data_IF_188910954681
#
_entry.id   IF_188910954681
#
_cell.length_a   1.000
_cell.length_b   1.000
_cell.length_c   1.000
_cell.angle_alpha   90.00
_cell.angle_beta   90.00
_cell.angle_gamma   90.00
#
_symmetry.space_group_name_H-M   'P 1'
#
loop_
_entity.id
_entity.type
_entity.pdbx_description
1 polymer ?
#
# COMPACT_ATOMS: atom_id res chain seq x y z
N UNK A 1 5.01 32.29 -8.84
CA UNK A 1 6.22 33.29 -8.02
C UNK A 1 7.02 32.47 -7.67
N UNK A 2 8.25 32.93 -7.95
CA UNK A 2 9.59 32.53 -6.96
C UNK A 2 9.93 33.34 -6.10
N UNK A 3 8.95 32.61 -4.85
CA UNK A 3 9.60 33.49 -3.32
C UNK A 3 10.82 32.87 -2.97
N UNK A 4 10.93 33.56 -2.13
CA UNK A 4 12.48 33.24 -1.33
C UNK A 4 11.70 33.38 0.43
N UNK A 5 12.43 32.39 1.24
CA UNK A 5 12.56 32.26 2.59
C UNK A 5 13.74 33.07 2.98
N UNK A 6 13.81 33.85 4.47
CA UNK A 6 15.36 33.91 4.73
C UNK A 6 15.42 33.44 5.91
N UNK A 7 16.41 32.53 6.13
CA UNK A 7 17.14 31.80 7.31
C UNK A 7 18.33 32.75 8.06
N UNK A 8 18.04 33.21 9.45
CA UNK A 8 19.21 34.14 9.85
C UNK A 8 20.31 33.34 10.82
N UNK A 9 20.97 32.71 10.78
CA UNK A 9 21.87 31.70 11.96
C UNK A 9 23.01 32.59 12.54
N UNK A 10 23.07 32.80 13.72
CA UNK A 10 24.12 33.61 14.06
C UNK A 10 24.91 34.78 13.29
N UNK A 11 23.79 35.11 13.08
CA UNK A 11 23.71 36.72 12.26
C UNK A 11 24.25 36.78 10.89
N UNK A 12 24.37 35.83 10.30
CA UNK A 12 24.44 35.38 8.90
C UNK A 12 22.63 35.02 8.08
N UNK A 13 22.36 35.58 7.11
CA UNK A 13 21.67 35.57 6.50
C UNK A 13 22.12 34.36 5.28
N UNK A 14 20.63 33.34 5.14
CA UNK A 14 20.83 32.66 3.95
C UNK A 14 19.45 32.76 3.30
N UNK A 15 19.10 32.83 2.25
CA UNK A 15 17.80 32.90 1.33
C UNK A 15 18.22 31.64 0.90
N UNK A 16 16.90 30.95 0.79
CA UNK A 16 16.34 29.87 0.86
C UNK A 16 15.11 29.87 -0.27
N UNK A 17 15.06 28.91 -1.40
CA UNK A 17 14.24 29.39 -2.82
C UNK A 17 13.16 28.58 -1.77
N UNK A 18 11.92 29.24 -2.22
CA UNK A 18 10.47 28.53 -1.93
C UNK A 18 10.11 28.00 -3.18
N UNK A 19 9.46 26.79 -2.77
CA UNK A 19 8.49 25.74 -3.99
C UNK A 19 7.11 25.95 -3.87
N UNK A 20 6.38 26.31 -4.84
CA UNK A 20 4.64 26.11 -4.56
C UNK A 20 3.78 24.95 -5.55
N UNK A 21 3.63 24.34 -4.87
CA UNK A 21 3.03 23.11 -5.43
C UNK A 21 1.16 23.40 -5.62
N UNK A 22 1.10 22.28 -6.89
CA UNK A 22 -0.33 22.53 -7.19
C UNK A 22 -1.48 23.20 -7.01
N UNK A 23 -1.47 22.36 -5.12
CA UNK A 23 -2.59 22.60 -4.65
C UNK A 23 -2.35 23.63 -3.31
N UNK A 24 -1.32 24.79 -3.64
CA UNK A 24 -0.76 26.36 -3.10
C UNK A 24 -0.07 25.75 -1.84
N UNK A 25 0.54 24.64 -1.75
CA UNK A 25 1.30 24.30 -0.77
C UNK A 25 2.62 24.69 -1.03
N UNK A 26 3.47 25.27 0.41
CA UNK A 26 4.42 26.15 0.11
C UNK A 26 5.39 25.17 0.82
N UNK A 27 6.76 25.14 -0.18
CA UNK A 27 7.62 23.99 0.53
C UNK A 27 9.05 24.87 0.73
N UNK A 28 9.59 25.04 1.60
CA UNK A 28 10.78 25.40 1.56
C UNK A 28 12.15 24.72 1.26
N UNK A 29 13.45 25.20 0.56
CA UNK A 29 14.21 24.47 -0.04
C UNK A 29 15.39 24.41 0.21
N UNK A 30 15.69 23.53 1.40
CA UNK A 30 16.59 23.38 2.36
C UNK A 30 17.92 22.73 2.07
N UNK A 31 17.90 22.21 0.37
CA UNK A 31 19.39 21.02 0.03
C UNK A 31 20.53 21.72 0.23
N UNK A 32 20.82 23.18 0.01
CA UNK A 32 22.18 24.03 -0.12
C UNK A 32 22.35 24.20 1.64
N UNK A 33 21.58 24.51 2.99
CA UNK A 33 21.61 24.61 4.27
C UNK A 33 22.71 23.78 4.72
N UNK A 34 23.41 23.23 4.89
CA UNK A 34 24.31 22.18 5.41
C UNK A 34 25.17 22.86 4.44
N UNK A 35 25.62 22.38 3.45
CA UNK A 35 26.94 23.04 2.49
C UNK A 35 27.49 24.31 2.67
N UNK A 36 26.26 25.58 2.92
CA UNK A 36 26.44 26.93 3.02
C UNK A 36 26.82 27.08 4.58
N UNK A 37 25.72 26.57 5.49
CA UNK A 37 26.18 26.67 6.82
C UNK A 37 26.81 26.03 8.16
N UNK A 38 27.14 24.60 7.56
CA UNK A 38 27.18 23.50 8.37
C UNK A 38 25.83 22.75 9.19
N UNK A 39 24.67 23.67 9.42
CA UNK A 39 24.08 23.31 9.97
C UNK A 39 22.77 21.84 9.18
N UNK A 40 22.23 21.56 10.24
CA UNK A 40 20.94 21.00 10.02
C UNK A 40 19.53 20.98 10.31
N UNK A 41 18.70 20.58 9.96
CA UNK A 41 17.59 20.26 10.58
C UNK A 41 17.05 18.99 10.88
N UNK A 42 16.17 19.58 12.80
CA UNK A 42 16.01 18.45 13.51
C UNK A 42 14.55 18.47 13.33
N UNK A 43 13.77 17.06 12.42
CA UNK A 43 12.41 17.33 12.61
C UNK A 43 11.89 15.43 13.01
N UNK A 44 11.93 15.50 13.97
CA UNK A 44 11.78 13.66 14.39
C UNK A 44 10.21 13.46 14.27
N UNK A 45 10.17 12.57 12.87
CA UNK A 45 8.85 12.09 12.34
C UNK A 45 8.26 12.84 11.19
N UNK A 46 8.87 13.55 10.92
CA UNK A 46 9.43 14.47 9.11
C UNK A 46 7.86 14.97 9.14
N UNK A 47 7.49 15.54 10.01
CA UNK A 47 6.13 16.18 9.81
C UNK A 47 6.04 17.54 9.35
N UNK A 48 7.61 18.41 9.26
CA UNK A 48 7.68 19.58 8.35
C UNK A 48 8.39 19.16 7.37
N UNK A 49 8.61 18.16 7.05
CA UNK A 49 9.77 17.60 5.73
C UNK A 49 9.20 16.99 4.84
N UNK A 50 8.95 17.80 3.55
CA UNK A 50 8.61 17.43 2.42
C UNK A 50 9.79 16.87 1.28
N UNK A 51 9.38 15.31 1.87
CA UNK A 51 10.62 14.21 1.52
C UNK A 51 10.82 14.14 -0.07
N UNK A 52 9.72 14.15 -0.78
CA UNK A 52 9.91 14.09 -2.86
C UNK A 52 8.63 15.39 -3.31
N UNK A 53 8.58 15.74 -4.42
CA UNK A 53 7.71 16.25 -5.58
C UNK A 53 7.11 14.45 -5.58
N UNK A 54 5.80 14.95 -6.03
CA UNK A 54 4.64 14.08 -6.49
C UNK A 54 3.67 14.24 -7.04
N UNK A 55 3.28 13.55 -7.78
CA UNK A 55 1.98 13.78 -8.95
C UNK A 55 0.67 12.93 -8.53
N UNK A 56 1.19 11.71 -7.49
CA UNK A 56 0.17 10.80 -7.55
C UNK A 56 -1.14 10.80 -6.87
N UNK A 57 -0.59 11.24 -5.39
CA UNK A 57 -1.72 11.29 -4.80
C UNK A 57 -2.31 12.65 -3.84
N UNK A 58 -2.96 13.49 -3.20
CA UNK A 58 -3.09 14.39 -2.84
C UNK A 58 -3.87 14.11 -1.53
N UNK A 59 -3.84 15.01 0.01
CA UNK A 59 -4.57 14.76 0.71
C UNK A 59 -4.08 16.13 1.49
N UNK A 60 -5.53 16.35 1.78
CA UNK A 60 -6.10 18.02 2.94
C UNK A 60 -6.85 17.51 3.93
N UNK A 61 -5.49 16.49 4.94
CA UNK A 61 -6.69 16.02 6.24
C UNK A 61 -7.92 16.99 7.14
N UNK A 62 -7.47 18.30 6.97
CA UNK A 62 -8.83 19.11 7.26
C UNK A 62 -9.63 19.60 6.59
N UNK A 63 -9.86 19.64 5.57
CA UNK A 63 -10.76 19.55 4.79
C UNK A 63 -11.38 18.12 4.16
N UNK A 64 -10.89 16.91 4.78
CA UNK A 64 -11.22 15.63 3.77
C UNK A 64 -10.98 14.86 2.90
N UNK A 65 -10.15 15.59 2.06
CA UNK A 65 -9.66 15.50 0.54
C UNK A 65 -9.14 14.89 0.28
N UNK A 66 -9.14 13.71 -0.31
CA UNK A 66 -8.36 12.43 -0.87
C UNK A 66 -8.36 12.42 -2.57
N UNK A 67 -7.32 12.55 -3.30
CA UNK A 67 -7.30 12.74 -4.55
C UNK A 67 -6.27 11.93 -5.55
N UNK A 68 -6.58 10.88 -6.27
CA UNK A 68 -5.65 10.04 -7.02
C UNK A 68 -5.85 10.72 -8.23
N UNK A 69 -4.31 11.60 -8.73
CA UNK A 69 -4.16 11.67 -10.21
C UNK A 69 -5.24 13.46 -10.23
N UNK A 70 -5.53 13.95 -8.74
CA UNK A 70 -6.80 14.91 -9.28
C UNK A 70 -7.58 14.20 -9.19
N UNK A 71 -7.87 13.25 -9.25
CA UNK A 71 -10.01 13.17 -9.21
C UNK A 71 -9.89 12.48 -7.90
N UNK A 72 -11.22 13.05 -7.48
CA UNK A 72 -11.51 12.55 -5.83
C UNK A 72 -12.13 11.34 -5.79
N UNK A 73 -11.81 10.86 -4.57
CA UNK A 73 -11.80 9.17 -4.02
C UNK A 73 -12.91 8.65 -4.29
N UNK A 74 -14.65 9.48 -4.07
CA UNK A 74 -15.43 9.40 -3.93
C UNK A 74 -16.26 8.97 -5.23
N UNK A 75 -15.34 9.70 -6.45
CA UNK A 75 -15.54 9.71 -7.63
C UNK A 75 -15.71 8.16 -8.45
N UNK A 76 -13.59 8.03 -7.81
CA UNK A 76 -13.21 6.99 -8.80
C UNK A 76 -13.79 5.29 -7.71
N UNK A 77 -14.54 6.03 -6.26
CA UNK A 77 -15.22 4.65 -5.81
C UNK A 77 -16.27 4.79 -6.79
N UNK A 78 -16.96 5.46 -7.07
CA UNK A 78 -18.46 5.30 -7.77
C UNK A 78 -18.49 4.92 -8.88
N UNK A 79 -17.05 5.04 -9.58
CA UNK A 79 -16.96 5.35 -11.28
C UNK A 79 -16.05 4.10 -11.69
N UNK A 80 -15.23 3.38 -11.16
CA UNK A 80 -13.94 3.11 -11.11
C UNK A 80 -13.53 1.87 -10.77
N UNK A 81 -13.27 0.62 -11.00
CA UNK A 81 -12.33 -0.71 -10.42
C UNK A 81 -10.83 -0.34 -10.02
N UNK A 82 -10.72 -1.54 -9.00
CA UNK A 82 -9.27 -1.57 -8.56
C UNK A 82 -8.05 -1.27 -9.74
N UNK A 83 -8.39 -2.31 -10.24
CA UNK A 83 -7.30 -2.31 -11.55
C UNK A 83 -7.32 -0.80 -12.48
N UNK A 84 -8.67 -0.26 -12.74
CA UNK A 84 -8.64 0.89 -13.14
C UNK A 84 -7.82 2.21 -12.22
N UNK A 85 -8.15 2.73 -11.44
CA UNK A 85 -7.22 2.60 -10.25
C UNK A 85 -6.00 2.69 -10.24
N UNK A 86 -5.01 1.12 -9.93
CA UNK A 86 -3.96 0.87 -10.20
C UNK A 86 -3.25 1.31 -11.36
N UNK A 87 -4.01 1.14 -12.71
CA UNK A 87 -3.36 1.79 -14.05
C UNK A 87 -3.60 3.12 -13.76
N UNK A 88 -4.52 4.19 -12.99
CA UNK A 88 -4.00 5.54 -13.23
C UNK A 88 -3.09 5.90 -12.28
N UNK A 89 -2.70 5.63 -11.19
CA UNK A 89 -2.00 5.45 -10.14
C UNK A 89 -0.57 5.18 -10.88
N UNK A 90 -0.07 4.17 -11.51
CA UNK A 90 0.80 3.68 -12.08
C UNK A 90 1.11 4.60 -13.61
N UNK A 91 0.13 5.18 -14.34
CA UNK A 91 0.86 5.42 -15.55
C UNK A 91 0.08 7.50 -15.48
N UNK A 92 -0.55 7.81 -14.58
CA UNK A 92 -0.80 8.58 -14.72
C UNK A 92 -2.44 9.24 -15.22
N UNK A 93 -3.08 8.23 -16.04
CA UNK A 93 -4.19 9.05 -16.85
C UNK A 93 -5.17 7.20 -16.48
N UNK A 94 -6.36 7.66 -16.69
CA UNK A 94 -7.24 7.03 -16.55
C UNK A 94 -7.14 5.91 -17.91
N UNK A 95 -7.06 4.42 -17.93
CA UNK A 95 -7.29 3.68 -19.18
C UNK A 95 -8.06 3.87 -20.26
N UNK A 96 -7.92 3.33 -21.43
CA UNK A 96 -8.90 2.94 -22.52
C UNK A 96 -8.71 1.43 -22.67
N UNK A 97 -10.57 1.45 -22.61
CA UNK A 97 -10.24 -0.34 -23.13
C UNK A 97 -9.68 -1.07 -23.59
N UNK A 98 -8.74 -0.61 -24.55
CA UNK A 98 -7.75 -1.21 -25.17
C UNK A 98 -6.50 -1.44 -24.22
N UNK A 99 -6.42 -0.44 -23.75
CA UNK A 99 -4.82 -0.68 -22.16
C UNK A 99 -5.37 -0.72 -21.10
N UNK A 100 -6.80 -0.80 -20.71
CA UNK A 100 -7.12 -2.03 -19.54
C UNK A 100 -7.06 -3.22 -20.00
N UNK A 101 -7.54 -3.73 -21.04
CA UNK A 101 -7.09 -5.22 -21.47
C UNK A 101 -5.84 -5.80 -21.24
N UNK A 102 -5.38 -4.85 -22.22
CA UNK A 102 -3.81 -5.32 -22.23
C UNK A 102 -3.02 -5.25 -20.57
N UNK A 103 -3.41 -3.98 -19.91
CA UNK A 103 -2.97 -4.32 -18.71
C UNK A 103 -3.74 -5.71 -17.61
N UNK A 104 -4.77 -6.06 -17.42
CA UNK A 104 -5.18 -7.05 -16.79
C UNK A 104 -5.01 -8.64 -17.57
N UNK A 105 -4.71 -8.57 -18.41
CA UNK A 105 -3.84 -9.82 -19.47
C UNK A 105 -2.69 -10.22 -19.16
N UNK A 106 -1.65 -8.83 -18.64
CA UNK A 106 -0.16 -8.31 -18.40
C UNK A 106 -0.29 -9.22 -16.55
N UNK A 107 -1.52 -8.68 -15.79
CA UNK A 107 -1.94 -9.00 -14.23
C UNK A 107 -2.26 -11.12 -14.66
N UNK A 108 -3.01 -11.47 -15.56
CA UNK A 108 -3.18 -12.61 -15.18
C UNK A 108 -2.08 -13.43 -16.22
N UNK A 109 -1.14 -12.93 -16.74
CA UNK A 109 -0.30 -13.81 -17.49
C UNK A 109 0.96 -13.93 -16.26
N UNK A 110 0.98 -12.92 -15.32
CA UNK A 110 2.01 -13.17 -13.76
C UNK A 110 1.17 -13.19 -12.49
N UNK A 111 0.61 -14.10 -12.79
CA UNK A 111 -0.62 -14.47 -11.36
C UNK A 111 0.01 -16.06 -10.79
N UNK A 112 0.71 -16.45 -11.47
CA UNK A 112 1.21 -18.12 -11.00
C UNK A 112 2.66 -17.42 -10.27
N UNK A 113 2.99 -18.29 -9.30
CA UNK A 113 4.05 -18.11 -8.43
C UNK A 113 5.00 -19.85 -8.82
N UNK A 114 6.09 -19.60 -8.67
CA UNK A 114 7.24 -20.63 -9.08
C UNK A 114 6.91 -21.30 -8.38
N UNK A 115 6.99 -22.89 -8.89
CA UNK A 115 6.39 -23.99 -8.01
C UNK A 115 7.70 -23.91 -6.63
N UNK A 116 8.48 -23.99 -7.08
CA UNK A 116 9.85 -23.74 -5.80
C UNK A 116 9.18 -22.57 -4.46
N UNK A 117 8.85 -21.93 -4.78
CA UNK A 117 8.18 -20.90 -4.14
C UNK A 117 6.73 -21.59 -3.53
N UNK A 118 6.26 -21.90 -3.80
CA UNK A 118 5.05 -23.13 -3.10
C UNK A 118 5.58 -23.65 -1.46
N UNK A 119 7.08 -24.23 -1.89
CA UNK A 119 7.76 -25.23 -0.77
C UNK A 119 7.70 -24.17 0.34
N UNK A 120 8.22 -22.91 0.07
CA UNK A 120 8.39 -21.81 1.10
C UNK A 120 7.31 -21.92 1.89
N UNK A 121 6.51 -21.63 1.30
CA UNK A 121 5.23 -21.85 2.42
C UNK A 121 4.96 -23.22 3.62
N UNK A 122 5.22 -24.03 3.19
CA UNK A 122 5.41 -25.08 4.10
C UNK A 122 6.53 -25.06 5.00
N UNK A 123 7.61 -23.90 4.79
CA UNK A 123 8.49 -24.03 5.52
C UNK A 123 7.79 -23.42 6.93
N UNK A 124 7.13 -22.17 6.80
CA UNK A 124 6.68 -21.44 7.74
C UNK A 124 6.11 -22.19 8.93
N UNK A 125 5.96 -21.81 10.50
CA UNK A 125 4.85 -22.38 11.14
C UNK A 125 3.69 -22.13 10.73
N UNK A 126 3.13 -23.22 11.53
CA UNK A 126 1.42 -23.28 11.08
C UNK A 126 0.47 -21.83 11.71
N UNK A 127 1.03 -21.54 12.81
CA UNK A 127 0.84 -19.77 13.27
C UNK A 127 1.39 -18.84 13.00
N UNK A 128 2.39 -18.85 11.95
CA UNK A 128 2.67 -17.55 11.23
C UNK A 128 1.63 -16.56 11.08
N UNK A 129 2.18 -15.16 11.50
CA UNK A 129 1.29 -14.11 11.01
C UNK A 129 1.16 -14.35 9.08
N UNK A 130 0.12 -13.95 8.63
CA UNK A 130 -0.05 -13.32 7.11
C UNK A 130 0.87 -12.42 6.89
N UNK A 131 1.44 -11.56 7.36
CA UNK A 131 2.01 -10.68 7.15
C UNK A 131 3.13 -10.77 7.11
N UNK A 132 3.98 -11.36 7.88
CA UNK A 132 5.45 -11.93 8.15
C UNK A 132 5.20 -12.91 7.06
N UNK A 133 4.66 -13.49 6.38
CA UNK A 133 4.84 -14.51 4.89
C UNK A 133 4.98 -13.47 3.73
N UNK A 134 4.10 -12.84 3.85
CA UNK A 134 3.57 -11.89 2.45
C UNK A 134 5.14 -10.92 2.36
N UNK A 135 5.53 -10.44 3.46
CA UNK A 135 6.49 -9.49 3.32
C UNK A 135 7.68 -10.14 2.71
N UNK A 136 8.00 -12.01 3.26
CA UNK A 136 8.80 -12.87 2.99
C UNK A 136 8.80 -13.24 1.89
N UNK A 137 8.01 -13.69 1.30
CA UNK A 137 7.52 -14.15 -0.25
C UNK A 137 7.15 -12.98 -1.25
N UNK A 138 6.93 -12.21 -0.84
CA UNK A 138 7.24 -11.08 -2.12
C UNK A 138 8.90 -10.41 -2.21
N UNK A 139 9.55 -10.73 -1.19
CA UNK A 139 10.91 -10.87 -1.72
C UNK A 139 11.27 -11.64 -1.89
N UNK A 140 11.10 -12.99 -1.83
CA UNK A 140 11.38 -14.20 -2.35
C UNK A 140 11.07 -14.45 -3.95
N UNK A 141 10.28 -13.70 -4.32
CA UNK A 141 9.87 -13.69 -5.57
C UNK A 141 10.92 -12.78 -6.60
N UNK A 142 11.70 -11.98 -6.17
CA UNK A 142 12.69 -11.31 -6.51
C UNK A 142 13.72 -12.27 -7.15
N UNK A 143 13.97 -13.63 -6.69
CA UNK A 143 15.02 -14.68 -6.92
C UNK A 143 14.32 -15.56 -7.75
N UNK A 144 13.28 -15.63 -8.81
CA UNK A 144 12.25 -16.21 -9.75
C UNK A 144 12.73 -15.08 -10.77
N UNK A 145 13.52 -14.96 -11.70
CA UNK A 145 13.23 -13.87 -12.51
C UNK A 145 12.44 -14.37 -13.88
N UNK A 146 11.43 -13.58 -14.63
CA UNK A 146 10.85 -13.86 -15.38
C UNK A 146 11.57 -14.09 -16.36
N UNK A 147 11.06 -14.96 -17.45
CA UNK A 147 11.94 -15.00 -19.18
C UNK A 147 11.66 -13.14 -19.50
N UNK A 148 10.55 -12.83 -19.16
CA UNK A 148 9.86 -11.69 -19.97
C UNK A 148 10.85 -10.43 -19.16
N UNK A 149 11.88 -10.20 -18.48
CA UNK A 149 12.06 -9.12 -17.94
C UNK A 149 13.81 -9.95 -18.09
N UNK A 150 14.17 -10.57 -18.35
CA UNK A 150 15.42 -10.94 -18.62
C UNK A 150 16.62 -10.15 -19.51
N UNK A 151 15.95 -9.22 -20.81
CA UNK A 151 16.70 -8.76 -21.44
C UNK A 151 16.26 -7.22 -22.01
N UNK A 152 15.54 -6.64 -20.77
CA UNK A 152 15.18 -5.36 -21.23
C UNK A 152 15.91 -4.53 -19.67
N UNK A 153 15.71 -3.05 -20.81
CA UNK A 153 15.76 -2.00 -19.60
C UNK A 153 15.01 -2.08 -18.65
N UNK A 154 15.25 -1.51 -17.25
CA UNK A 154 14.77 -1.24 -16.03
C UNK A 154 13.26 -0.61 -16.38
N UNK A 155 13.34 0.24 -17.35
CA UNK A 155 12.12 1.25 -17.99
C UNK A 155 11.19 0.10 -18.82
N UNK A 156 11.78 -0.56 -19.84
CA UNK A 156 10.84 -1.36 -20.54
C UNK A 156 10.32 -2.73 -19.88
N UNK A 157 10.97 -2.77 -18.32
CA UNK A 157 10.67 -4.09 -17.81
C UNK A 157 9.62 -3.92 -16.75
N UNK A 158 9.86 -2.51 -16.25
CA UNK A 158 8.88 -1.70 -14.84
C UNK A 158 7.21 -2.69 -15.23
N UNK A 159 6.49 -2.29 -16.69
CA UNK A 159 5.09 -2.78 -16.50
C UNK A 159 5.07 -4.24 -16.27
N UNK A 160 6.11 -5.30 -16.37
CA UNK A 160 5.55 -6.40 -16.17
C UNK A 160 6.07 -6.44 -14.85
N UNK A 161 7.15 -5.67 -14.19
CA UNK A 161 7.06 -5.65 -12.77
C UNK A 161 6.13 -5.57 -11.94
N UNK A 162 5.48 -4.72 -12.44
CA UNK A 162 4.60 -4.00 -11.79
C UNK A 162 3.40 -4.64 -11.47
N UNK A 163 2.99 -5.29 -13.12
CA UNK A 163 1.66 -6.14 -13.05
C UNK A 163 2.23 -7.18 -12.16
N UNK A 164 3.40 -7.86 -12.42
CA UNK A 164 3.48 -9.04 -11.76
C UNK A 164 3.50 -9.17 -9.89
N UNK A 165 4.16 -7.84 -9.55
CA UNK A 165 4.00 -7.69 -8.08
C UNK A 165 2.30 -7.78 -7.54
N UNK A 166 2.29 -6.76 -8.19
CA UNK A 166 0.54 -6.52 -8.01
C UNK A 166 -0.40 -8.19 -8.19
N UNK A 167 -0.41 -9.00 -9.33
CA UNK A 167 -0.76 -10.15 -9.27
C UNK A 167 -0.35 -10.87 -8.11
N UNK A 168 1.02 -11.51 -8.09
CA UNK A 168 1.33 -12.33 -7.24
C UNK A 168 1.21 -12.19 -5.80
N UNK A 169 1.20 -10.89 -5.28
CA UNK A 169 0.39 -9.97 -3.98
C UNK A 169 -0.57 -11.21 -3.67
N UNK A 170 -1.73 -10.87 -4.76
CA UNK A 170 -2.81 -11.41 -4.48
C UNK A 170 -2.60 -12.69 -4.18
N UNK A 171 -1.59 -13.72 -5.11
CA UNK A 171 -1.64 -14.85 -5.24
C UNK A 171 -0.98 -15.44 -3.80
N UNK A 172 0.01 -14.67 -3.46
CA UNK A 172 0.63 -15.11 -1.91
C UNK A 172 -0.40 -14.83 -0.88
N UNK A 173 -0.86 -13.44 -0.85
CA UNK A 173 -1.89 -13.26 0.16
C UNK A 173 -2.98 -14.72 0.58
N UNK A 174 -3.43 -14.91 -0.76
CA UNK A 174 -4.51 -16.56 -0.47
C UNK A 174 -3.77 -17.69 -0.27
N UNK A 175 -2.32 -17.68 -0.61
CA UNK A 175 -1.78 -18.92 -0.33
C UNK A 175 -1.55 -18.65 1.26
N UNK A 176 -1.00 -17.62 1.80
CA UNK A 176 -0.91 -17.50 3.11
C UNK A 176 -2.32 -17.84 3.93
N UNK A 177 -3.30 -17.38 4.04
CA UNK A 177 -4.48 -17.28 4.09
C UNK A 177 -5.00 -19.02 4.47
N UNK A 178 -5.21 -19.69 3.09
CA UNK A 178 -4.91 -21.03 3.50
C UNK A 178 -4.19 -22.01 4.16
N UNK A 179 -3.15 -21.34 3.98
CA UNK A 179 -1.85 -22.59 4.87
C UNK A 179 -2.55 -22.14 6.51
N UNK A 180 -2.78 -20.73 7.10
CA UNK A 180 -3.17 -20.48 8.65
C UNK A 180 -4.52 -21.26 8.75
N UNK A 181 -5.26 -22.02 7.82
CA UNK A 181 -6.61 -22.42 7.90
C UNK A 181 -6.54 -23.98 7.25
N UNK A 182 -5.63 -24.46 6.87
CA UNK A 182 -5.27 -25.55 6.83
C UNK A 182 -5.76 -26.04 5.91
N UNK A 183 -5.72 -25.00 4.47
CA UNK A 183 -6.64 -25.79 3.38
C UNK A 183 -5.30 -25.51 2.48
N UNK A 184 -5.77 -26.85 1.09
CA UNK A 184 -4.73 -27.16 -0.25
C UNK A 184 -5.08 -25.86 -0.21
N UNK A 185 -3.70 -25.31 -1.43
CA UNK A 185 -3.76 -24.32 -2.13
C UNK A 185 -4.38 -24.14 -3.34
N UNK A 186 -4.90 -23.28 -3.67
CA UNK A 186 -5.85 -23.00 -4.83
C UNK A 186 -5.20 -22.22 -6.21
N UNK A 187 -5.08 -22.58 -7.28
CA UNK A 187 -4.34 -22.12 -8.45
C UNK A 187 -5.60 -20.74 -8.98
N UNK A 188 -5.15 -19.62 -9.23
CA UNK A 188 -5.90 -18.45 -9.85
C UNK A 188 -6.15 -19.43 -10.97
N UNK A 189 -7.50 -18.60 -11.25
CA UNK A 189 -8.54 -18.89 -12.90
C UNK A 189 -8.18 -18.15 -13.84
N UNK A 190 -8.02 -18.33 -15.22
CA UNK A 190 -7.40 -17.00 -15.82
C UNK A 190 -8.85 -16.53 -16.42
N UNK A 191 -10.11 -16.72 -16.50
CA UNK A 191 -11.03 -16.37 -16.79
C UNK A 191 -11.88 -15.53 -15.32
N UNK A 192 -11.26 -15.32 -14.33
CA UNK A 192 -11.90 -14.56 -13.31
C UNK A 192 -10.87 -13.44 -13.30
N UNK A 193 -11.69 -12.36 -13.08
CA UNK A 193 -11.10 -10.67 -12.91
C UNK A 193 -10.28 -10.96 -11.43
N UNK A 194 -9.59 -9.60 -11.29
CA UNK A 194 -8.68 -9.90 -9.88
C UNK A 194 -9.01 -9.94 -9.07
N UNK A 195 -10.74 -9.14 -8.49
CA UNK A 195 -11.11 -9.72 -7.31
C UNK A 195 -11.83 -11.22 -6.98
N UNK A 196 -12.50 -11.41 -8.44
CA UNK A 196 -13.24 -12.46 -8.26
C UNK A 196 -11.94 -13.73 -8.30
N UNK A 197 -11.28 -13.67 -8.87
CA UNK A 197 -9.81 -14.51 -8.76
C UNK A 197 -9.22 -14.61 -6.95
N UNK A 198 -9.10 -13.28 -5.99
CA UNK A 198 -8.74 -13.40 -5.07
C UNK A 198 -9.50 -14.54 -4.25
N UNK A 199 -11.28 -13.69 -4.50
CA UNK A 199 -12.20 -14.63 -3.56
C UNK A 199 -12.85 -16.12 -3.86
N UNK A 200 -12.06 -16.31 -5.44
CA UNK A 200 -11.58 -18.04 -5.61
C UNK A 200 -10.65 -18.57 -4.83
N UNK A 201 -9.97 -17.92 -4.80
CA UNK A 201 -8.45 -18.40 -4.48
C UNK A 201 -8.74 -18.59 -2.75
N UNK A 202 -9.11 -17.77 -2.04
CA UNK A 202 -9.75 -17.78 -0.64
C UNK A 202 -10.50 -19.24 -0.22
N UNK A 203 -11.73 -19.02 -1.00
CA UNK A 203 -12.46 -19.78 -0.08
C UNK A 203 -13.35 -20.75 -1.46
N UNK A 204 -12.68 -21.37 -2.33
CA UNK A 204 -13.05 -22.24 -3.23
C UNK A 204 -12.50 -23.54 -2.63
N UNK A 205 -13.10 -24.60 -2.43
CA UNK A 205 -12.38 -25.93 -2.16
C UNK A 205 -12.31 -26.98 -2.73
N UNK A 206 -11.79 -27.97 -2.92
CA UNK A 206 -11.59 -29.15 -3.98
C UNK A 206 -12.58 -30.09 -4.79
N UNK A 207 -13.14 -29.35 -5.77
CA UNK A 207 -14.50 -29.89 -6.50
C UNK A 207 -15.53 -29.25 -5.92
N UNK A 208 -15.69 -28.03 -5.35
CA UNK A 208 -16.65 -26.96 -4.89
C UNK A 208 -15.95 -25.30 -5.37
N UNK A 209 -16.68 -24.73 -6.42
CA UNK A 209 -16.30 -23.09 -6.50
C UNK A 209 -16.80 -22.44 -5.66
N UNK A 210 -16.47 -21.46 -5.25
CA UNK A 210 -16.62 -20.47 -4.52
C UNK A 210 -17.59 -19.43 -4.75
N UNK A 211 -19.17 -19.15 -4.53
CA UNK A 211 -20.00 -18.80 -5.29
C UNK A 211 -19.85 -17.00 -4.88
N UNK A 212 -19.56 -16.50 -6.12
CA UNK A 212 -19.19 -15.57 -6.15
C UNK A 212 -20.30 -14.53 -6.19
N UNK A 213 -20.79 -13.98 -5.13
CA UNK A 213 -21.99 -12.95 -4.92
C UNK A 213 -21.22 -11.63 -5.13
N UNK A 214 -22.26 -11.19 -6.21
CA UNK A 214 -21.91 -9.37 -6.69
C UNK A 214 -21.63 -8.79 -5.97
N UNK A 215 -22.67 -8.39 -4.79
CA UNK A 215 -22.30 -7.58 -3.55
C UNK A 215 -21.08 -7.71 -2.95
N UNK A 216 -20.85 -8.72 -2.81
CA UNK A 216 -19.31 -9.27 -2.29
C UNK A 216 -18.25 -9.10 -2.88
N UNK A 217 -17.79 -9.25 -4.16
CA UNK A 217 -16.99 -8.75 -4.91
C UNK A 217 -17.38 -7.43 -5.23
N UNK A 218 -18.27 -6.62 -5.64
CA UNK A 218 -18.13 -4.87 -5.65
C UNK A 218 -17.26 -4.51 -4.42
N UNK A 219 -17.80 -4.86 -3.17
CA UNK A 219 -17.21 -4.42 -1.78
C UNK A 219 -16.00 -4.52 -1.97
N UNK A 220 -15.25 -5.97 -1.77
CA UNK A 220 -13.72 -6.11 -2.11
C UNK A 220 -13.10 -5.17 -2.72
N UNK A 221 -13.82 -5.11 -4.13
CA UNK A 221 -12.95 -4.06 -5.42
C UNK A 221 -13.14 -2.85 -4.59
N UNK A 222 -14.43 -1.99 -3.83
CA UNK A 222 -14.01 -0.87 -3.74
C UNK A 222 -12.87 -0.42 -2.46
N UNK A 223 -13.08 -2.09 -1.35
CA UNK A 223 -11.66 -1.73 -0.31
C UNK A 223 -10.08 -1.72 -1.25
N UNK A 224 -10.05 -2.55 -2.08
CA UNK A 224 -8.76 -2.52 -2.64
C UNK A 224 -8.55 -1.35 -3.04
N UNK A 225 -9.43 -0.47 -3.84
CA UNK A 225 -9.49 0.80 -4.83
C UNK A 225 -8.99 1.92 -3.59
N UNK A 226 -9.92 1.52 -2.66
CA UNK A 226 -9.71 2.94 -1.42
C UNK A 226 -8.38 3.07 -0.41
N UNK A 227 -8.01 1.46 -0.52
CA UNK A 227 -6.36 1.40 0.11
C UNK A 227 -5.48 1.46 -1.11
N UNK A 228 -5.30 1.97 -2.43
CA UNK A 228 -4.70 1.43 -3.55
C UNK A 228 -3.26 2.22 -3.51
N UNK A 229 -3.49 3.86 -2.49
CA UNK A 229 -2.61 4.36 -2.44
C UNK A 229 -2.92 5.81 -1.01
N UNK A 230 -1.79 5.84 -0.37
CA UNK A 230 -2.38 7.16 0.83
C UNK A 230 -0.74 8.37 1.14
N UNK A 231 -0.31 8.29 -0.30
CA UNK A 231 0.46 9.93 0.04
C UNK A 231 1.51 9.44 0.57
N UNK A 232 2.79 9.90 1.39
CA UNK A 232 4.20 9.61 2.21
C UNK A 232 3.81 9.15 3.36
N UNK A 233 3.09 7.88 3.44
CA UNK A 233 3.08 7.62 4.68
C UNK A 233 3.69 6.50 4.83
N UNK A 234 3.79 6.11 6.16
CA UNK A 234 5.34 4.88 6.73
C UNK A 234 5.85 4.29 6.02
N UNK A 235 4.85 3.36 5.12
CA UNK A 235 5.14 2.18 4.03
C UNK A 235 6.01 3.00 2.83
N UNK A 236 5.31 3.52 2.46
CA UNK A 236 5.47 4.80 0.84
C UNK A 236 6.73 5.23 1.17
N UNK A 237 6.93 5.88 2.60
CA UNK A 237 8.12 6.41 2.72
C UNK A 237 9.83 5.81 2.79
N UNK A 238 9.34 4.31 3.55
CA UNK A 238 10.11 2.91 3.33
C UNK A 238 9.93 2.23 2.00
N UNK A 239 9.51 2.47 1.19
CA UNK A 239 10.18 1.72 -0.04
C UNK A 239 10.60 2.46 -0.87
N UNK A 240 10.55 4.08 -0.56
CA UNK A 240 10.79 5.04 -1.20
C UNK A 240 12.60 4.84 -1.08
N UNK A 241 12.68 5.25 0.06
CA UNK A 241 13.93 5.21 1.07
C UNK A 241 14.63 3.66 0.38
N UNK A 242 14.26 2.69 0.47
CA UNK A 242 15.11 1.30 0.33
C UNK A 242 15.26 1.17 -1.33
N UNK A 243 14.35 1.50 -1.98
CA UNK A 243 14.23 2.09 -3.55
C UNK A 243 15.65 2.83 -4.06
N UNK A 244 15.34 3.72 -3.46
CA UNK A 244 16.44 4.89 -3.41
C UNK A 244 17.75 4.37 -3.47
N UNK A 245 18.23 3.07 -2.79
CA UNK A 245 19.80 2.40 -3.53
C UNK A 245 19.70 1.52 -4.14
N UNK A 246 18.60 1.76 -5.31
CA UNK A 246 18.80 1.23 -6.38
C UNK A 246 18.42 -0.38 -5.67
N UNK A 247 17.69 -0.82 -4.91
CA UNK A 247 17.15 -2.07 -4.41
C UNK A 247 15.84 -2.21 -5.90
N UNK A 248 15.76 -3.49 -6.33
CA UNK A 248 15.07 -4.47 -6.98
C UNK A 248 13.35 -4.10 -6.51
N UNK A 249 12.30 -3.45 -7.32
CA UNK A 249 11.40 -3.55 -6.87
C UNK A 249 10.31 -4.51 -5.88
N UNK A 250 10.54 -5.44 -5.98
CA UNK A 250 9.98 -6.98 -5.33
C UNK A 250 10.42 -6.51 -3.50
N UNK A 251 12.15 -6.79 -3.44
CA UNK A 251 12.47 -5.93 -1.98
C UNK A 251 11.68 -4.22 -1.61
N UNK A 252 12.06 -3.69 -2.55
CA UNK A 252 11.50 -2.55 -2.09
C UNK A 252 9.70 -2.67 -1.50
N UNK A 253 9.33 -2.98 -1.91
CA UNK A 253 7.62 -3.39 -1.80
C UNK A 253 7.64 -4.23 -0.44
N UNK A 254 8.76 -5.52 -0.42
CA UNK A 254 8.45 -6.13 0.81
C UNK A 254 8.65 -5.17 1.86
N UNK A 255 9.79 -4.22 2.08
CA UNK A 255 10.07 -3.68 3.29
C UNK A 255 8.90 -2.72 3.21
N UNK A 256 8.46 -1.98 2.33
CA UNK A 256 6.96 -1.68 2.65
C UNK A 256 5.75 -2.06 3.19
N UNK A 257 5.52 -3.72 3.13
CA UNK A 257 4.82 -4.41 4.13
C UNK A 257 5.50 -4.68 5.39
N UNK A 258 6.86 -4.74 5.70
CA UNK A 258 7.06 -4.93 6.99
C UNK A 258 6.65 -3.38 7.75
N UNK A 259 6.84 -2.46 7.31
CA UNK A 259 6.34 -1.17 7.59
C UNK A 259 4.76 -1.13 7.74
N UNK A 260 4.53 -1.58 6.94
CA UNK A 260 2.67 -1.53 6.73
C UNK A 260 2.22 -2.10 8.07
N UNK A 261 3.16 -3.79 8.64
CA UNK A 261 2.48 -4.29 9.40
C UNK A 261 2.58 -3.76 11.07
N UNK A 262 3.43 -3.39 11.00
CA UNK A 262 3.35 -2.39 12.34
C UNK A 262 2.17 -1.73 12.77
N UNK A 263 1.71 -2.42 14.36
CA UNK A 263 0.37 -1.59 14.98
C UNK A 263 -0.09 0.27 15.06
N UNK A 264 1.10 0.64 14.62
CA UNK A 264 0.50 2.08 14.44
C UNK A 264 0.36 2.54 13.38
N UNK A 265 0.47 1.85 12.06
CA UNK A 265 0.36 1.77 10.46
C UNK A 265 -0.97 0.92 10.55
N UNK A 266 -0.66 0.32 9.30
CA UNK A 266 -1.31 -0.87 8.65
C UNK A 266 -2.20 -1.86 9.36
N UNK A 267 -1.40 -2.15 11.38
CA UNK A 267 -1.83 -3.11 12.09
C UNK A 267 -3.80 -1.75 12.77
N UNK A 268 -3.44 -0.85 12.55
CA UNK A 268 -4.53 -0.65 13.43
C UNK A 268 -6.17 -0.87 13.13
N UNK A 269 -6.32 -1.56 11.54
CA UNK A 269 -7.50 -1.81 11.06
C UNK A 269 -7.42 -3.19 11.68
N UNK A 270 -6.67 -3.78 12.12
CA UNK A 270 -7.00 -5.43 12.62
C UNK A 270 -7.21 -5.15 14.99
N UNK A 271 -6.14 -3.74 14.91
CA UNK A 271 -6.96 -3.93 16.31
C UNK A 271 -8.44 -3.49 16.56
N UNK A 272 -9.05 -2.02 15.62
CA UNK A 272 -10.07 -1.96 15.65
C UNK A 272 -11.33 -3.14 15.36
N UNK A 273 -11.06 -4.39 14.90
CA UNK A 273 -11.69 -5.26 14.55
C UNK A 273 -11.38 -6.01 16.52
N UNK A 274 -10.45 -6.24 16.92
CA UNK A 274 -10.02 -6.98 17.95
C UNK A 274 -10.85 -6.37 19.10
N UNK A 275 -10.39 -4.88 19.11
CA UNK A 275 -11.16 -3.93 20.22
C UNK A 275 -12.70 -4.13 20.10
N UNK A 276 -13.43 -3.84 18.85
CA UNK A 276 -14.98 -3.77 19.14
C UNK A 276 -15.45 -5.95 19.32
N UNK A 277 -14.18 -6.74 18.98
CA UNK A 277 -14.59 -8.20 19.72
C UNK A 277 -14.73 -8.16 21.24
N UNK A 278 -13.66 -7.44 21.53
CA UNK A 278 -13.11 -7.50 23.15
C UNK A 278 -15.13 -6.52 23.81
N UNK A 279 -15.15 -5.64 23.21
CA UNK A 279 -16.33 -5.15 23.60
C UNK A 279 -17.29 -5.92 23.57
N UNK A 280 -17.67 -6.48 22.57
CA UNK A 280 -18.94 -7.27 22.38
C UNK A 280 -18.37 -8.79 23.22
N UNK A 281 -17.28 -9.46 23.67
CA UNK A 281 -17.49 -10.19 24.38
C UNK A 281 -17.68 -9.94 26.07
N UNK A 282 -17.44 -8.70 26.49
CA UNK A 282 -17.44 -8.64 27.56
C UNK A 282 -18.95 -8.10 28.11
N UNK A 283 -19.78 -7.83 26.74
CA UNK A 283 -21.14 -7.70 27.16
C UNK A 283 -21.44 -6.43 27.14
N UNK A 284 -20.56 -5.27 26.77
CA UNK A 284 -20.77 -3.96 26.72
C UNK A 284 -21.18 -3.86 25.59
N UNK A 285 -21.91 -2.67 25.47
CA UNK A 285 -22.34 -2.12 24.42
C UNK A 285 -21.62 -0.65 23.70
N UNK A 286 -20.33 -0.81 24.03
CA UNK A 286 -19.64 0.26 24.00
C UNK A 286 -19.57 1.29 24.89
N UNK A 287 -20.47 1.88 25.40
CA UNK A 287 -20.52 2.75 26.66
C UNK A 287 -19.37 3.15 27.20
N UNK A 288 -19.02 1.74 28.39
CA UNK A 288 -18.19 1.23 29.56
C UNK A 288 -16.82 1.62 28.47
N UNK A 289 -16.45 1.08 27.59
CA UNK A 289 -15.55 1.50 26.57
C UNK A 289 -14.95 3.24 26.53
N UNK A 290 -16.22 3.58 26.13
CA UNK A 290 -15.99 4.93 25.78
C UNK A 290 -15.75 5.70 27.06
N UNK A 291 -16.74 5.31 28.17
CA UNK A 291 -15.97 6.07 29.15
C UNK A 291 -14.72 6.18 29.91
N UNK A 292 -14.28 4.38 29.44
CA UNK A 292 -12.94 4.29 30.30
C UNK A 292 -11.77 5.14 28.92
N UNK A 293 -12.18 5.37 28.31
CA UNK A 293 -10.92 5.89 27.38
C UNK A 293 -11.12 7.58 27.72
N UNK A 294 -12.26 8.00 27.45
CA UNK A 294 -12.97 9.65 28.04
C UNK A 294 -11.78 9.99 29.65
N UNK A 295 -12.25 9.18 30.29
CA UNK A 295 -11.53 9.04 31.83
C UNK A 295 -9.90 8.18 31.50
N UNK A 296 -9.37 7.85 30.54
CA UNK A 296 -8.37 7.63 30.32
C UNK A 296 -7.88 6.24 31.14
N UNK A 297 -8.80 5.48 31.53
CA UNK A 297 -8.50 4.86 32.51
C UNK A 297 -7.82 3.61 31.66
N UNK A 298 -6.64 3.02 32.48
CA UNK A 298 -5.47 2.05 31.83
C UNK A 298 -4.61 2.41 29.97
N UNK A 299 -5.05 4.18 30.08
CA UNK A 299 -4.81 4.18 29.26
C UNK A 299 -5.03 3.74 27.30
N UNK A 300 -6.48 3.37 27.80
CA UNK A 300 -7.09 3.15 26.64
C UNK A 300 -7.13 3.82 25.84
N UNK A 301 -6.77 3.22 24.45
CA UNK A 301 -6.77 3.87 23.12
C UNK A 301 -8.55 4.00 22.62
N UNK A 302 -9.20 4.16 21.39
CA UNK A 302 -10.10 3.97 20.15
C UNK A 302 -9.23 4.08 19.30
N UNK A 303 -9.53 2.76 18.80
CA UNK A 303 -8.93 2.34 17.80
C UNK A 303 -9.63 2.90 16.13
N UNK A 304 -9.01 3.29 15.32
CA UNK A 304 -9.76 3.64 14.27
C UNK A 304 -10.06 5.33 14.10
N UNK A 305 -9.81 5.88 15.07
CA UNK A 305 -10.12 7.36 15.61
C UNK A 305 -8.58 7.91 15.39
N UNK A 306 -8.53 9.32 14.66
CA UNK A 306 -7.18 9.96 14.95
C UNK A 306 -6.81 10.98 13.79
#
# INVERSE_FOLDING_TARGET
MNGKAELIIDGKSLELPTILGTENELGIDIAALRAKTGAITLDPGYGNTGACKSAITFIDGEKGILQYRGYDIAELAKKSTFIETAYLLIYGNLPTTAELSAFSEQLTENQMLHQDMLQHFDCFPPKAHPMSILSAMIHASSAYPSMKTYRKSLKEAFPVHAARLISQTRTIATCSYRKAAGLPRTYPKRNLKYVENFLHMMFSLPGEDYDLNPEVVRALDLIFLLHADHEQNCSTSTVRMVASSQANVFASASAGVCALWGPLHGGANQAVLEMLEQIHKDGDDGSQFLDQVKNKVGNRRLMGFG
#
